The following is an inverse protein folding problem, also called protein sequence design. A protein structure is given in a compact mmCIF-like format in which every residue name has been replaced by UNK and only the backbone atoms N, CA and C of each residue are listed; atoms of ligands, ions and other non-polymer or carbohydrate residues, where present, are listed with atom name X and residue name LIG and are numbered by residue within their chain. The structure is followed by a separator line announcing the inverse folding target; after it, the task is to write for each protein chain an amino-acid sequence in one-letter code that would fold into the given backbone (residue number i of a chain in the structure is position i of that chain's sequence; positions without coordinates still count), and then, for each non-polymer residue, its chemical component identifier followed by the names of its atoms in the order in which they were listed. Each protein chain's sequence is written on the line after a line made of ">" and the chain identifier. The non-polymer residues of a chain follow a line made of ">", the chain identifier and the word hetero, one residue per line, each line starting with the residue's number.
data_IF_236928071601
#
_entry.id   IF_236928071601
#
_cell.length_a   1.000
_cell.length_b   1.000
_cell.length_c   1.000
_cell.angle_alpha   90.00
_cell.angle_beta   90.00
_cell.angle_gamma   90.00
#
_symmetry.space_group_name_H-M   'P 1'
#
loop_
_entity.id
_entity.type
_entity.pdbx_description
1 polymer ?
#
# COMPACT_ATOMS: atom_id res chain seq x y z
N UNK A 1 1.65 -44.44 -29.26
CA UNK A 1 0.33 -43.92 -29.06
C UNK A 1 0.60 -43.97 -27.69
N UNK A 2 0.95 -42.39 -27.20
CA UNK A 2 1.05 -42.02 -25.90
C UNK A 2 1.12 -40.22 -26.11
N UNK A 3 -0.10 -39.72 -25.82
CA UNK A 3 0.47 -38.28 -26.53
C UNK A 3 0.85 -37.43 -25.35
N UNK A 4 1.81 -36.41 -26.06
CA UNK A 4 1.95 -35.16 -25.66
C UNK A 4 0.72 -34.67 -25.03
N UNK A 5 0.70 -34.47 -23.74
CA UNK A 5 0.09 -33.54 -23.10
C UNK A 5 1.56 -32.44 -22.48
N UNK A 6 1.42 -31.58 -23.17
CA UNK A 6 2.16 -30.22 -23.10
C UNK A 6 0.69 -29.37 -22.49
N UNK A 7 1.09 -29.65 -21.04
CA UNK A 7 -0.02 -28.49 -20.27
C UNK A 7 0.81 -27.32 -20.12
N UNK A 8 0.65 -26.35 -21.45
CA UNK A 8 0.93 -25.01 -21.29
C UNK A 8 0.57 -24.07 -19.72
N UNK A 9 1.71 -24.35 -18.71
CA UNK A 9 1.71 -23.46 -17.86
C UNK A 9 2.45 -22.33 -17.89
N UNK A 10 1.31 -21.67 -18.99
CA UNK A 10 1.43 -19.91 -19.41
C UNK A 10 1.18 -19.28 -17.97
N UNK A 11 2.54 -18.70 -17.61
CA UNK A 11 3.07 -17.09 -17.59
C UNK A 11 1.97 -15.97 -17.18
N UNK A 12 0.98 -16.77 -15.90
CA UNK A 12 -0.52 -15.81 -15.72
C UNK A 12 -0.68 -14.99 -14.35
N UNK A 13 0.59 -15.69 -13.54
CA UNK A 13 1.00 -15.60 -11.73
C UNK A 13 1.88 -14.23 -11.79
N UNK A 14 2.15 -13.51 -12.51
CA UNK A 14 2.22 -12.76 -12.35
C UNK A 14 1.75 -11.16 -12.38
N UNK A 15 0.85 -11.25 -13.40
CA UNK A 15 0.07 -10.28 -14.08
C UNK A 15 -1.31 -9.94 -12.99
N UNK A 16 -2.10 -11.45 -12.44
CA UNK A 16 -2.86 -11.90 -11.77
C UNK A 16 -2.76 -11.44 -10.25
N UNK A 17 -1.45 -11.87 -9.20
CA UNK A 17 -1.03 -11.92 -7.95
C UNK A 17 -0.77 -10.37 -8.15
N UNK A 18 -0.66 -9.42 -9.02
CA UNK A 18 -0.19 -7.91 -9.22
C UNK A 18 -1.52 -7.25 -8.80
N UNK A 19 -2.24 -7.63 -9.87
CA UNK A 19 -3.74 -6.88 -9.66
C UNK A 19 -4.75 -7.34 -8.07
N UNK A 20 -4.34 -8.13 -7.83
CA UNK A 20 -4.90 -9.01 -6.41
C UNK A 20 -3.92 -8.06 -5.39
N UNK A 21 -3.10 -7.94 -5.40
CA UNK A 21 -2.43 -6.68 -4.32
C UNK A 21 -2.41 -5.54 -4.34
N UNK A 22 -3.01 -5.17 -5.73
CA UNK A 22 -2.96 -3.30 -5.47
C UNK A 22 -4.63 -3.35 -5.24
N UNK A 23 -5.49 -4.25 -5.19
CA UNK A 23 -6.88 -4.45 -4.83
C UNK A 23 -7.36 -4.59 -3.57
N UNK A 24 -6.13 -5.19 -2.55
CA UNK A 24 -5.60 -5.62 -0.85
C UNK A 24 -5.48 -4.13 -0.87
N UNK A 25 -4.14 -3.64 -1.13
CA UNK A 25 -3.78 -2.43 -0.94
C UNK A 25 -4.69 -1.38 -0.69
N UNK A 26 -5.63 -1.25 -1.97
CA UNK A 26 -7.22 -0.24 -2.13
C UNK A 26 -8.11 -0.65 -0.77
N UNK A 27 -8.09 -1.31 -0.89
CA UNK A 27 -9.05 -1.88 0.14
C UNK A 27 -8.59 -1.27 2.02
N UNK A 28 -7.15 -1.87 2.10
CA UNK A 28 -6.48 -1.50 3.47
C UNK A 28 -6.61 0.25 3.54
N UNK A 29 -6.13 1.13 2.19
CA UNK A 29 -6.07 2.49 2.08
C UNK A 29 -7.49 3.06 2.54
N UNK A 30 -8.44 2.26 1.98
CA UNK A 30 -10.13 3.23 1.75
C UNK A 30 -10.47 2.41 3.20
N UNK A 31 -10.11 1.50 4.10
CA UNK A 31 -10.64 1.42 5.57
C UNK A 31 -9.49 2.59 6.29
N UNK A 32 -8.30 2.72 6.03
CA UNK A 32 -7.40 3.77 6.84
C UNK A 32 -7.90 5.05 6.82
N UNK A 33 -8.54 5.43 5.65
CA UNK A 33 -9.54 6.78 5.29
C UNK A 33 -10.51 6.84 5.71
N UNK A 34 -11.37 5.67 5.97
CA UNK A 34 -12.62 5.19 6.65
C UNK A 34 -12.53 5.78 8.26
N UNK A 35 -11.94 5.47 8.93
CA UNK A 35 -11.19 5.19 10.01
C UNK A 35 -10.31 6.33 10.96
N UNK A 36 -9.83 7.30 9.88
CA UNK A 36 -9.04 8.51 10.05
C UNK A 36 -9.66 9.75 9.96
N UNK A 37 -9.88 10.72 11.04
CA UNK A 37 -10.32 11.83 11.14
C UNK A 37 -9.02 12.54 10.53
N UNK A 38 -9.60 13.19 9.41
CA UNK A 38 -8.97 14.52 9.07
C UNK A 38 -8.37 13.67 7.34
N UNK A 39 -8.49 12.58 7.20
CA UNK A 39 -8.21 11.89 5.83
C UNK A 39 -9.43 11.61 4.79
N UNK A 40 -9.55 11.64 3.63
CA UNK A 40 -10.60 11.83 3.04
C UNK A 40 -10.37 11.14 1.22
N UNK A 41 -10.89 10.34 0.76
CA UNK A 41 -10.49 9.93 -0.56
C UNK A 41 -11.85 10.12 -1.41
N UNK A 42 -12.02 11.41 -2.11
CA UNK A 42 -13.43 11.28 -3.29
C UNK A 42 -13.41 10.53 -4.44
N UNK A 43 -13.55 9.25 -3.95
CA UNK A 43 -14.19 8.18 -5.08
C UNK A 43 -13.34 7.38 -5.62
N UNK A 44 -13.54 5.99 -6.26
CA UNK A 44 -13.04 4.71 -6.41
C UNK A 44 -11.26 5.35 -6.89
N UNK A 45 -11.59 5.94 -8.09
CA UNK A 45 -10.75 6.48 -8.46
C UNK A 45 -9.67 7.26 -8.38
N UNK A 46 -9.81 8.16 -7.05
CA UNK A 46 -8.59 8.78 -6.15
C UNK A 46 -8.12 7.73 -5.20
N UNK A 47 -8.88 6.45 -5.14
CA UNK A 47 -8.71 5.69 -4.03
C UNK A 47 -7.83 4.60 -4.86
N UNK A 48 -7.65 4.17 -6.65
CA UNK A 48 -6.99 3.41 -7.01
C UNK A 48 -5.59 4.21 -7.25
N UNK A 49 -6.13 5.16 -8.10
CA UNK A 49 -4.25 6.30 -8.22
C UNK A 49 -3.65 6.46 -6.71
N UNK A 50 -4.48 6.54 -5.45
CA UNK A 50 -4.11 6.82 -4.05
C UNK A 50 -3.32 5.29 -3.97
N UNK A 51 -3.70 4.76 -4.17
CA UNK A 51 -3.17 2.90 -3.46
C UNK A 51 -1.96 2.76 -4.19
N UNK A 52 -2.04 2.88 -5.63
CA UNK A 52 -0.94 2.96 -6.82
C UNK A 52 0.44 3.72 -6.24
N UNK A 53 -0.06 4.88 -5.66
CA UNK A 53 0.77 6.16 -5.79
C UNK A 53 1.36 5.78 -4.29
N UNK A 54 0.61 5.30 -3.10
CA UNK A 54 1.20 4.94 -1.54
C UNK A 54 2.14 4.10 -2.19
N UNK A 55 2.00 2.66 -2.88
CA UNK A 55 3.01 1.78 -3.29
C UNK A 55 3.82 1.92 -3.80
N UNK A 56 3.93 2.99 -4.96
CA UNK A 56 5.24 3.73 -5.50
C UNK A 56 6.04 4.49 -4.70
N UNK A 57 5.69 5.23 -3.62
CA UNK A 57 6.51 5.79 -2.82
C UNK A 57 7.32 4.97 -1.73
N UNK A 58 5.89 3.82 -1.47
CA UNK A 58 6.88 2.78 -0.52
C UNK A 58 8.23 2.32 -1.23
N UNK A 59 7.53 1.59 -2.12
CA UNK A 59 8.86 1.23 -2.65
C UNK A 59 10.34 1.95 -3.06
N UNK A 60 9.93 3.40 -3.16
CA UNK A 60 11.28 4.31 -3.76
C UNK A 60 11.77 4.40 -2.37
N UNK A 61 10.77 4.53 -1.08
CA UNK A 61 11.14 4.87 0.25
C UNK A 61 12.07 3.69 0.96
N UNK A 62 11.86 2.65 0.53
CA UNK A 62 12.71 1.35 0.87
C UNK A 62 14.39 1.41 0.25
N UNK A 63 13.96 1.31 -0.89
CA UNK A 63 14.77 1.55 -1.70
C UNK A 63 16.16 3.08 -1.03
N UNK A 64 15.50 3.72 -1.27
CA UNK A 64 16.49 4.54 -0.04
C UNK A 64 16.75 4.75 1.26
N UNK A 65 15.80 4.15 1.95
CA UNK A 65 16.29 3.81 2.98
C UNK A 65 16.90 2.99 3.78
N UNK A 66 17.59 2.07 3.07
CA UNK A 66 18.64 0.82 2.60
C UNK A 66 19.09 0.19 4.31
N UNK A 67 18.01 -0.62 4.92
CA UNK A 67 17.68 -0.80 5.73
C UNK A 67 18.33 -1.87 6.48
N UNK A 68 19.24 -2.03 6.59
CA UNK A 68 19.83 -3.12 7.62
C UNK A 68 19.46 -2.96 9.27
N UNK A 69 18.73 -2.89 9.10
CA UNK A 69 17.60 -2.76 10.09
C UNK A 69 17.37 -3.90 11.47
N UNK A 70 17.17 -3.67 12.70
CA UNK A 70 17.02 -4.23 13.87
C UNK A 70 15.86 -4.31 14.05
N UNK A 71 14.90 -5.02 14.92
CA UNK A 71 13.59 -5.20 14.80
C UNK A 71 12.96 -3.99 15.61
N UNK A 72 13.81 -3.20 16.11
CA UNK A 72 13.16 -2.02 16.41
C UNK A 72 12.97 -0.41 15.62
N UNK A 73 14.24 -0.61 14.66
CA UNK A 73 14.46 0.48 13.57
C UNK A 73 12.88 -0.22 12.69
N UNK A 74 12.90 -1.01 12.23
CA UNK A 74 11.50 -1.86 11.18
C UNK A 74 10.06 -0.83 11.96
N UNK A 75 10.13 -1.13 13.94
CA UNK A 75 8.69 -0.49 13.66
C UNK A 75 8.48 1.15 13.68
N UNK A 76 9.23 1.83 14.52
CA UNK A 76 9.34 3.25 14.49
C UNK A 76 9.60 3.97 12.93
N UNK A 77 10.65 3.64 12.10
CA UNK A 77 10.87 4.26 10.70
C UNK A 77 9.97 3.75 10.16
N UNK A 78 9.34 2.55 9.86
CA UNK A 78 8.32 2.48 9.03
C UNK A 78 7.08 2.94 9.72
N UNK A 79 6.64 3.27 10.57
CA UNK A 79 5.69 4.39 11.05
C UNK A 79 5.96 5.83 10.73
N UNK A 80 6.94 6.16 10.81
CA UNK A 80 7.04 7.55 10.09
C UNK A 80 7.40 7.67 8.89
N UNK A 81 7.75 6.61 8.10
CA UNK A 81 7.96 6.03 6.78
C UNK A 81 6.35 5.97 5.88
N UNK A 82 5.51 5.31 6.82
CA UNK A 82 4.17 5.18 6.06
C UNK A 82 3.57 6.53 6.55
N UNK A 83 3.75 7.69 6.87
CA UNK A 83 3.34 8.71 7.43
C UNK A 83 3.49 9.71 6.65
N UNK A 84 4.33 9.85 6.33
CA UNK A 84 5.45 10.57 5.28
C UNK A 84 4.94 10.10 3.86
N UNK A 85 4.27 9.13 3.38
CA UNK A 85 4.01 8.55 2.40
C UNK A 85 2.37 8.97 2.10
N UNK A 86 1.63 8.54 3.55
CA UNK A 86 0.42 9.15 3.75
C UNK A 86 -0.15 10.79 3.04
N UNK A 87 0.55 11.31 3.80
CA UNK A 87 0.56 12.80 3.48
C UNK A 87 1.39 13.50 2.14
N UNK A 88 2.39 12.38 1.73
CA UNK A 88 2.89 13.19 0.05
C UNK A 88 2.16 12.51 -0.84
N UNK A 89 1.32 11.70 -0.81
CA UNK A 89 0.39 10.72 -1.65
C UNK A 89 -0.62 12.03 -2.07
N UNK A 90 -0.87 12.82 -0.89
CA UNK A 90 -2.19 13.96 -1.51
C UNK A 90 -1.72 14.82 -2.47
N UNK A 91 -0.08 14.81 -2.86
CA UNK A 91 0.08 15.81 -3.99
C UNK A 91 0.00 15.40 -5.41
N UNK A 92 0.00 13.57 -5.21
CA UNK A 92 -0.05 13.28 -6.64
C UNK A 92 -1.33 13.00 -6.80
N UNK A 93 -2.67 12.48 -6.22
CA UNK A 93 -3.69 12.14 -6.11
C UNK A 93 -4.80 13.30 -5.74
N UNK A 94 -5.53 13.59 -7.02
CA UNK A 94 -6.52 14.67 -7.04
C UNK A 94 -7.38 14.02 -6.08
N UNK A 95 -7.95 14.64 -4.91
CA UNK A 95 -9.35 14.02 -4.43
C UNK A 95 -8.35 12.91 -2.63
N UNK A 96 -7.30 12.88 -3.02
CA UNK A 96 -6.64 12.26 -1.93
C UNK A 96 -6.49 13.75 -0.76
N UNK A 97 -6.96 13.86 -0.03
CA UNK A 97 -7.21 14.96 1.36
C UNK A 97 -6.62 14.21 2.04
N UNK A 98 -5.19 15.13 3.09
CA UNK A 98 -4.67 14.47 4.25
C UNK A 98 -3.94 15.63 4.96
N UNK A 99 -4.79 15.66 6.30
CA UNK A 99 -4.42 17.12 7.30
C UNK A 99 -3.13 15.87 7.72
N UNK A 100 -1.96 16.82 8.77
CA UNK A 100 -0.68 16.29 9.20
C UNK A 100 -1.35 15.27 10.09
N UNK A 101 -2.20 15.93 10.73
CA UNK A 101 -2.65 14.72 12.51
C UNK A 101 -3.68 13.79 11.66
N UNK A 102 -4.11 13.81 10.15
CA UNK A 102 -4.84 12.42 9.85
C UNK A 102 -3.59 11.96 9.53
N UNK A 103 -2.50 12.11 8.56
CA UNK A 103 -1.16 11.46 8.52
C UNK A 103 -0.44 10.50 9.49
N UNK A 104 -0.56 10.97 10.50
CA UNK A 104 -0.02 10.59 11.46
C UNK A 104 -0.55 9.30 12.30
N UNK A 105 -2.08 9.89 12.40
CA UNK A 105 -3.37 8.72 12.98
C UNK A 105 -3.71 7.47 11.80
N UNK A 106 -3.59 8.10 10.52
CA UNK A 106 -3.84 7.40 9.12
C UNK A 106 -2.48 6.43 9.56
N UNK A 107 -1.52 6.57 9.40
CA UNK A 107 0.12 5.58 9.51
C UNK A 107 -0.26 4.72 10.74
N UNK A 108 -1.05 5.08 11.49
CA UNK A 108 -1.33 4.09 13.07
C UNK A 108 -1.95 2.98 12.20
N UNK A 109 -3.41 3.40 11.51
CA UNK A 109 -4.76 2.87 11.41
C UNK A 109 -4.04 1.67 9.97
N UNK A 110 -3.24 2.58 9.44
CA UNK A 110 -2.64 1.82 8.24
C UNK A 110 -1.90 1.00 8.44
N UNK A 111 -0.73 1.07 9.32
CA UNK A 111 -0.32 -0.47 9.78
C UNK A 111 -0.64 -1.37 10.62
N UNK A 112 -1.71 -1.13 10.99
CA UNK A 112 -2.55 -1.78 12.18
C UNK A 112 -3.20 -2.90 11.15
N UNK A 113 -4.24 -2.10 10.24
CA UNK A 113 -4.98 -2.81 9.12
C UNK A 113 -4.09 -3.70 7.75
N UNK A 114 -3.15 -3.16 7.82
CA UNK A 114 -2.11 -3.79 6.72
C UNK A 114 -1.51 -5.21 7.54
N UNK A 115 -1.10 -5.01 8.79
CA UNK A 115 -0.62 -6.21 9.73
C UNK A 115 -1.66 -7.37 9.90
N UNK A 116 -3.05 -7.03 9.67
CA UNK A 116 -3.99 -7.96 9.79
C UNK A 116 -4.40 -8.81 8.78
N UNK A 117 -4.34 -8.38 7.12
CA UNK A 117 -4.69 -8.99 6.23
C UNK A 117 -3.69 -9.47 5.72
N UNK A 118 -3.88 -11.18 5.18
CA UNK A 118 -2.86 -12.15 5.11
C UNK A 118 -2.70 -11.80 3.63
N UNK A 119 -1.47 -11.40 3.06
CA UNK A 119 -1.23 -10.95 1.48
C UNK A 119 -0.14 -10.21 1.76
N UNK A 120 0.33 -10.03 2.62
CA UNK A 120 1.63 -8.92 2.93
C UNK A 120 1.68 -7.82 1.56
N UNK A 121 0.77 -6.76 1.68
CA UNK A 121 1.14 -5.63 1.33
C UNK A 121 2.79 -5.25 2.03
N UNK A 122 3.37 -4.98 1.10
CA UNK A 122 4.99 -4.57 1.54
C UNK A 122 5.88 -5.60 2.19
#
# INVERSE_FOLDING_TARGET
>A
MADQYTEGKSTGFGIAHFIIRLIVSAVVLGITAALTPGFSISGIWSLLLGALVLAALDYAALRLLGVNASPFSRGILGFIMAAVIIYVTQFFVAGFNVTIWGAIIGALVYGIVDAIIPGKSM
#
